data_IF_756073407621
#
_entry.id   IF_756073407621
#
_cell.length_a   1.000
_cell.length_b   1.000
_cell.length_c   1.000
_cell.angle_alpha   90.00
_cell.angle_beta   90.00
_cell.angle_gamma   90.00
#
_symmetry.space_group_name_H-M   'P 1'
#
loop_
_entity.id
_entity.type
_entity.pdbx_description
1 polymer ?
#
# COMPACT_ATOMS: atom_id res chain seq x y z
N UNK A 1 12.83 1.52 -11.93
CA UNK A 1 11.98 0.99 -11.75
C UNK A 1 12.85 0.21 -10.47
N UNK A 2 12.28 1.02 -8.87
CA UNK A 2 13.22 -0.24 -7.80
C UNK A 2 11.81 -0.42 -6.73
N UNK A 3 12.55 -1.29 -5.87
CA UNK A 3 11.84 -1.49 -4.70
C UNK A 3 12.54 -0.59 -3.54
N UNK A 4 11.38 -0.73 -2.58
CA UNK A 4 11.95 0.14 -1.10
C UNK A 4 11.33 -0.94 0.15
N UNK A 5 12.15 -1.05 1.32
CA UNK A 5 11.20 -1.76 2.03
C UNK A 5 10.45 -0.64 2.57
N UNK A 6 9.56 -1.34 3.33
CA UNK A 6 8.43 0.29 4.28
C UNK A 6 8.14 0.03 5.38
N UNK A 7 8.17 -1.65 5.67
CA UNK A 7 7.77 -2.48 7.36
C UNK A 7 9.26 -3.14 7.28
N UNK A 8 10.19 -3.52 8.24
CA UNK A 8 11.31 -3.88 8.59
C UNK A 8 10.75 -5.02 9.61
N UNK A 9 10.64 -6.26 9.81
CA UNK A 9 10.10 -6.61 10.89
C UNK A 9 11.26 -7.44 12.06
N UNK A 10 12.42 -6.94 11.97
CA UNK A 10 13.39 -6.91 13.27
C UNK A 10 13.28 -5.58 14.04
N UNK A 11 12.26 -4.30 13.31
CA UNK A 11 12.01 -3.08 14.26
C UNK A 11 11.27 -3.83 15.53
N UNK A 12 10.39 -4.75 15.49
CA UNK A 12 9.47 -5.27 16.18
C UNK A 12 10.41 -6.38 17.26
N UNK A 13 11.35 -6.74 16.92
CA UNK A 13 12.14 -7.59 17.71
C UNK A 13 13.27 -6.62 18.75
N UNK A 14 13.83 -5.45 18.45
CA UNK A 14 14.13 -4.91 19.12
C UNK A 14 13.91 -3.48 19.73
N UNK A 15 12.35 -3.30 20.16
CA UNK A 15 11.17 -2.25 20.57
C UNK A 15 11.84 -1.41 19.78
N UNK A 16 12.54 -0.97 18.61
CA UNK A 16 12.53 0.08 17.89
C UNK A 16 11.11 1.02 17.28
N UNK A 17 10.79 1.52 17.91
CA UNK A 17 9.52 2.52 17.02
C UNK A 17 9.55 1.94 15.86
N UNK A 18 8.04 2.47 15.14
CA UNK A 18 7.91 2.32 13.89
C UNK A 18 8.50 3.68 13.35
N UNK A 19 9.70 4.47 13.90
CA UNK A 19 9.79 5.83 13.33
C UNK A 19 10.61 5.20 11.88
N UNK A 20 11.65 4.46 11.81
CA UNK A 20 12.35 4.12 10.65
C UNK A 20 11.21 3.49 9.86
N UNK A 21 10.33 2.93 9.75
CA UNK A 21 9.23 2.61 8.85
C UNK A 21 8.62 3.84 8.22
N UNK A 22 8.12 4.35 9.08
CA UNK A 22 7.51 5.83 8.75
C UNK A 22 8.34 7.23 8.09
N UNK A 23 9.53 7.01 8.31
CA UNK A 23 10.71 7.47 7.48
C UNK A 23 10.68 7.09 5.85
N UNK A 24 10.74 5.15 6.16
CA UNK A 24 10.86 4.94 4.58
C UNK A 24 8.98 5.39 4.14
N UNK A 25 8.14 5.13 4.58
CA UNK A 25 6.85 5.76 4.02
C UNK A 25 6.98 7.04 3.50
N UNK A 26 7.48 7.71 4.44
CA UNK A 26 7.80 9.24 4.05
C UNK A 26 8.71 9.52 2.58
N UNK A 27 9.69 8.87 2.53
CA UNK A 27 10.96 8.53 1.35
C UNK A 27 10.21 8.18 0.04
N UNK A 28 9.48 7.06 0.27
CA UNK A 28 8.66 6.55 -0.63
C UNK A 28 7.33 7.30 -1.42
N UNK A 29 6.97 8.26 -0.61
CA UNK A 29 5.97 9.63 -1.13
C UNK A 29 6.48 10.34 -1.96
N UNK A 30 7.66 11.06 -1.03
CA UNK A 30 8.84 11.77 -1.92
C UNK A 30 8.93 11.45 -3.46
N UNK A 31 9.55 10.04 -3.73
CA UNK A 31 9.94 9.15 -5.09
C UNK A 31 8.86 9.58 -5.75
N UNK A 32 7.64 8.68 -5.67
CA UNK A 32 6.32 8.54 -6.10
C UNK A 32 5.59 10.29 -6.61
N UNK A 33 5.86 11.15 -5.65
CA UNK A 33 5.49 12.45 -6.19
C UNK A 33 6.30 13.41 -7.17
N UNK A 34 7.87 12.75 -7.31
CA UNK A 34 8.50 12.64 -8.40
C UNK A 34 8.17 12.36 -9.85
N UNK A 35 7.42 11.28 -9.63
CA UNK A 35 6.70 10.87 -10.82
C UNK A 35 7.66 9.36 -10.85
N UNK A 36 7.92 9.04 -9.99
CA UNK A 36 8.83 7.57 -10.15
C UNK A 36 7.88 6.47 -9.96
N UNK A 37 8.45 5.39 -10.11
CA UNK A 37 7.82 4.23 -10.53
C UNK A 37 8.29 3.15 -8.88
N UNK A 38 7.78 3.60 -8.07
CA UNK A 38 8.94 2.66 -6.65
C UNK A 38 7.61 1.57 -6.06
N UNK A 39 7.94 0.50 -5.86
CA UNK A 39 7.25 -0.30 -5.09
C UNK A 39 7.36 -0.50 -3.84
N UNK A 40 6.56 0.00 -3.11
CA UNK A 40 6.95 -0.42 -1.36
C UNK A 40 6.54 -1.96 -0.88
N UNK A 41 7.89 -2.91 0.02
CA UNK A 41 7.73 -3.90 0.08
C UNK A 41 8.53 -3.48 1.72
N UNK A 42 7.39 -5.00 2.68
CA UNK A 42 7.28 -5.53 3.63
C UNK A 42 8.75 -6.94 3.70
N UNK A 43 9.47 -7.15 4.17
CA UNK A 43 10.50 -8.11 4.61
C UNK A 43 10.99 -8.35 6.04
N UNK A 44 10.26 -9.52 6.78
CA UNK A 44 10.44 -9.78 7.94
C UNK A 44 11.93 -9.65 8.41
N UNK A 45 13.17 -9.56 7.81
CA UNK A 45 14.14 -9.26 8.18
C UNK A 45 14.68 -10.03 9.66
N UNK A 46 14.42 -11.62 9.31
CA UNK A 46 14.23 -12.14 10.67
C UNK A 46 15.30 -12.76 10.62
N UNK A 47 16.01 -12.57 12.05
CA UNK A 47 17.22 -12.79 12.84
C UNK A 47 17.36 -13.81 13.83
N UNK A 48 16.02 -14.23 14.04
CA UNK A 48 15.39 -15.74 14.49
C UNK A 48 14.46 -16.43 14.00
N UNK A 49 14.28 -17.85 14.09
CA UNK A 49 13.26 -18.68 13.90
C UNK A 49 11.61 -18.15 13.57
N UNK A 50 11.58 -17.48 15.00
CA UNK A 50 10.29 -17.32 15.40
C UNK A 50 9.72 -15.84 14.67
N UNK A 51 10.71 -15.32 13.90
CA UNK A 51 10.23 -13.54 13.31
C UNK A 51 10.09 -14.43 11.94
N UNK A 52 9.87 -15.31 11.76
CA UNK A 52 9.57 -15.55 9.91
C UNK A 52 8.50 -15.51 9.59
N UNK A 53 7.79 -14.05 8.89
CA UNK A 53 6.14 -13.98 9.08
C UNK A 53 5.63 -12.96 9.98
N UNK A 54 6.70 -11.99 10.34
CA UNK A 54 5.62 -11.26 11.30
C UNK A 54 5.43 -9.97 10.13
N UNK A 55 6.40 -10.13 9.10
CA UNK A 55 6.40 -9.17 7.70
C UNK A 55 6.25 -9.86 6.50
N UNK A 56 5.05 -9.46 5.75
CA UNK A 56 4.97 -10.57 4.42
C UNK A 56 4.67 -9.22 3.61
N UNK A 57 4.47 -9.74 2.03
CA UNK A 57 3.74 -9.22 1.04
C UNK A 57 2.58 -9.67 0.60
N UNK A 58 1.37 -9.63 0.73
CA UNK A 58 0.00 -10.28 -0.02
C UNK A 58 0.28 -9.83 -1.64
N UNK A 59 0.24 -10.97 -2.23
CA UNK A 59 0.25 -11.05 -3.99
C UNK A 59 -1.05 -11.13 -4.19
N UNK A 60 -1.75 -10.36 -5.73
CA UNK A 60 -2.49 -10.63 -6.37
C UNK A 60 -2.04 -11.76 -7.05
N UNK A 61 -2.75 -12.60 -7.43
CA UNK A 61 -2.19 -13.65 -9.04
C UNK A 61 -3.46 -14.45 -9.11
N UNK A 62 -3.73 -14.78 -10.33
CA UNK A 62 -4.77 -15.55 -11.09
C UNK A 62 -4.48 -16.95 -10.52
N UNK A 63 -2.95 -17.65 -10.28
CA UNK A 63 -3.16 -19.08 -10.48
C UNK A 63 -1.15 -19.37 -9.77
N UNK A 64 -1.22 -19.61 -8.72
CA UNK A 64 -0.01 -19.51 -7.63
C UNK A 64 1.12 -20.71 -8.44
N UNK A 65 1.53 -19.94 -9.54
CA UNK A 65 3.50 -20.41 -9.96
C UNK A 65 4.12 -19.13 -9.98
N UNK A 66 5.15 -19.60 -10.03
CA UNK A 66 6.59 -18.67 -9.80
C UNK A 66 6.26 -17.67 -10.80
N UNK A 67 5.88 -18.19 -12.34
CA UNK A 67 6.08 -16.92 -13.42
C UNK A 67 5.43 -15.95 -12.82
N UNK A 68 3.64 -16.29 -11.99
CA UNK A 68 2.83 -15.25 -11.90
C UNK A 68 2.94 -14.90 -10.69
N UNK A 69 4.07 -15.18 -9.61
CA UNK A 69 4.45 -14.41 -8.51
C UNK A 69 5.29 -13.55 -8.82
N UNK A 70 6.39 -13.83 -9.53
CA UNK A 70 7.41 -12.74 -10.29
C UNK A 70 6.69 -11.47 -10.77
N UNK A 71 5.67 -12.07 -11.84
CA UNK A 71 5.35 -11.20 -12.96
C UNK A 71 4.12 -9.79 -11.65
N UNK A 72 3.57 -10.60 -10.59
CA UNK A 72 2.88 -9.68 -9.63
C UNK A 72 3.90 -8.66 -9.07
N UNK A 73 5.22 -9.41 -8.56
CA UNK A 73 6.09 -8.39 -7.87
C UNK A 73 6.77 -7.51 -8.71
N UNK A 74 6.84 -7.48 -10.18
CA UNK A 74 7.39 -6.52 -11.26
C UNK A 74 6.10 -5.66 -11.45
N UNK A 75 5.13 -5.81 -11.36
CA UNK A 75 3.68 -5.03 -11.61
C UNK A 75 3.71 -4.24 -10.62
N UNK A 76 3.73 -4.69 -9.39
CA UNK A 76 3.25 -4.13 -8.27
C UNK A 76 2.52 -4.66 -7.36
N UNK A 77 1.55 -5.27 -7.98
CA UNK A 77 0.21 -6.23 -7.45
C UNK A 77 0.35 -6.50 -6.30
N UNK A 78 0.73 -5.93 -5.17
CA UNK A 78 0.98 -6.86 -4.16
C UNK A 78 0.90 -5.57 -2.89
N UNK A 79 0.67 -5.55 -2.01
CA UNK A 79 0.70 -5.26 -0.51
C UNK A 79 2.10 -5.46 0.52
N UNK A 80 2.41 -4.64 1.08
CA UNK A 80 3.13 -5.21 2.51
C UNK A 80 2.40 -4.75 3.75
N UNK A 81 2.51 -5.77 4.59
CA UNK A 81 1.91 -6.13 5.54
C UNK A 81 2.78 -6.48 6.95
N UNK A 82 2.09 -6.34 8.03
CA UNK A 82 2.36 -6.86 9.35
C UNK A 82 1.24 -7.93 9.84
N UNK A 83 0.11 -7.46 9.19
CA UNK A 83 -1.26 -8.15 9.76
C UNK A 83 -2.71 -7.95 8.66
N UNK A 84 -3.00 -6.75 8.74
CA UNK A 84 -4.19 -6.49 7.87
C UNK A 84 -3.71 -6.95 6.64
N UNK A 85 -5.03 -6.84 5.73
CA UNK A 85 -5.05 -7.36 4.19
C UNK A 85 -5.51 -5.49 3.69
N UNK A 86 -4.81 -5.17 2.78
CA UNK A 86 -5.55 -4.44 1.89
C UNK A 86 -5.89 -4.88 0.17
N UNK A 87 -7.04 -4.53 -0.16
CA UNK A 87 -7.55 -4.36 -1.75
C UNK A 87 -7.63 -2.98 -2.06
N UNK A 88 -7.19 -2.49 -3.31
CA UNK A 88 -7.27 -1.10 -4.03
C UNK A 88 -7.50 -1.22 -5.57
N UNK A 89 -8.55 -0.88 -5.84
CA UNK A 89 -9.02 -0.97 -7.50
C UNK A 89 -9.27 0.19 -7.86
N UNK A 90 -9.29 0.99 -9.21
CA UNK A 90 -9.98 1.96 -9.67
C UNK A 90 -10.31 1.24 -11.14
N UNK A 91 -11.63 1.03 -11.03
CA UNK A 91 -12.23 -0.02 -12.35
C UNK A 91 -12.03 -1.41 -12.62
N UNK A 92 -10.99 -1.43 -13.79
CA UNK A 92 -10.44 -2.68 -13.36
C UNK A 92 -9.16 -2.73 -13.35
N UNK A 93 -8.58 -1.74 -13.10
CA UNK A 93 -7.02 -1.81 -12.69
C UNK A 93 -6.98 -2.19 -10.85
N UNK A 94 -6.08 -2.62 -10.85
CA UNK A 94 -5.99 -2.76 -9.19
C UNK A 94 -4.22 -1.86 -8.53
N UNK A 95 -3.78 -2.25 -7.70
CA UNK A 95 -2.61 -1.20 -6.88
C UNK A 95 -1.26 -2.03 -8.05
N UNK A 96 -0.88 -0.97 -7.98
CA UNK A 96 0.65 -1.30 -9.44
C UNK A 96 0.52 -0.90 -10.41
N UNK A 97 -1.27 -0.91 -11.01
CA UNK A 97 -1.19 -0.67 -12.04
C UNK A 97 -1.35 1.12 -12.90
N UNK A 98 -1.15 1.17 -13.73
CA UNK A 98 -1.24 2.75 -14.43
C UNK A 98 -2.30 2.93 -15.06
N UNK A 99 -3.42 4.30 -14.63
CA UNK A 99 -4.27 4.41 -15.51
C UNK A 99 -4.28 5.90 -16.21
N UNK A 100 -4.57 5.96 -17.56
CA UNK A 100 -4.44 6.99 -18.18
C UNK A 100 -5.95 7.76 -17.92
N UNK A 101 -5.16 9.23 -17.60
CA UNK A 101 -6.82 10.43 -17.00
C UNK A 101 -5.72 11.59 -18.33
N UNK A 102 -7.23 12.20 -18.81
CA UNK A 102 -7.23 13.86 -19.62
C UNK A 102 -7.00 14.80 -17.88
N UNK A 103 -5.97 15.60 -17.95
CA UNK A 103 -5.93 16.77 -17.22
C UNK A 103 -7.29 17.09 -16.19
N UNK A 104 -7.84 17.23 -15.42
CA UNK A 104 -8.73 17.83 -14.88
C UNK A 104 -9.61 16.48 -14.81
N UNK A 105 -9.54 15.75 -14.92
CA UNK A 105 -10.56 14.22 -15.08
C UNK A 105 -10.44 13.76 -13.69
N UNK A 106 -10.91 12.91 -13.23
CA UNK A 106 -10.88 12.01 -11.95
C UNK A 106 -10.56 10.87 -11.99
N UNK A 107 -10.45 9.92 -10.96
CA UNK A 107 -10.01 8.40 -10.83
C UNK A 107 -10.91 8.25 -9.72
N UNK A 108 -12.19 7.33 -9.59
CA UNK A 108 -12.49 6.65 -8.57
C UNK A 108 -11.73 5.73 -8.29
N UNK A 109 -11.11 5.83 -6.73
CA UNK A 109 -10.41 4.36 -6.36
C UNK A 109 -11.54 4.13 -5.28
N UNK A 110 -11.61 2.00 -5.09
CA UNK A 110 -12.12 1.39 -4.24
C UNK A 110 -11.39 1.03 -3.15
N UNK A 111 -11.63 0.48 -2.32
CA UNK A 111 -10.55 -0.08 -1.38
C UNK A 111 -11.27 -1.02 -0.27
N UNK A 112 -11.09 -2.01 0.15
CA UNK A 112 -11.28 -3.29 1.11
C UNK A 112 -10.09 -3.29 2.22
N UNK A 113 -10.41 -2.83 3.43
CA UNK A 113 -9.10 -2.82 4.52
C UNK A 113 -9.99 -4.42 5.29
N UNK A 114 -9.10 -4.96 5.41
CA UNK A 114 -9.49 -6.13 6.69
C UNK A 114 -8.33 -6.22 7.72
N UNK A 115 -9.18 -7.00 9.07
CA UNK A 115 -7.81 -7.28 10.57
C UNK A 115 -8.68 -7.78 10.66
N UNK A 116 -8.18 -8.77 11.66
CA UNK A 116 -8.89 -9.52 12.51
C UNK A 116 -9.41 -9.07 14.01
N UNK A 117 -8.08 -8.01 14.95
CA UNK A 117 -8.64 -7.24 15.70
C UNK A 117 -9.45 -5.90 15.56
N UNK A 118 -9.57 -6.04 14.49
CA UNK A 118 -10.21 -4.86 13.66
C UNK A 118 -9.39 -3.41 13.43
N UNK A 119 -9.95 -2.78 12.22
CA UNK A 119 -9.28 -1.62 12.33
C UNK A 119 -9.26 -0.53 12.89
N UNK A 120 -8.38 0.73 13.12
CA UNK A 120 -8.13 1.63 13.74
C UNK A 120 -8.50 2.74 12.84
N UNK A 121 -7.52 2.87 11.83
CA UNK A 121 -7.50 4.00 11.06
C UNK A 121 -7.11 3.17 9.48
N UNK A 122 -7.95 4.20 8.55
CA UNK A 122 -7.54 3.60 7.15
C UNK A 122 -7.43 5.26 6.20
N UNK A 123 -6.24 5.07 5.39
CA UNK A 123 -5.75 6.50 5.16
C UNK A 123 -6.12 6.14 3.45
N UNK A 124 -6.68 7.23 2.35
CA UNK A 124 -6.53 7.31 1.33
C UNK A 124 -5.14 8.56 1.06
N UNK A 125 -3.91 7.94 0.17
CA UNK A 125 -3.15 9.34 0.05
C UNK A 125 -3.17 9.09 -1.48
N UNK A 126 -3.09 10.64 -1.77
CA UNK A 126 -2.85 10.96 -3.17
C UNK A 126 -1.68 11.97 -3.48
N UNK A 127 -0.56 11.96 -4.05
CA UNK A 127 0.27 12.42 -4.05
C UNK A 127 1.00 13.05 -2.84
N UNK A 128 1.22 12.36 -2.19
CA UNK A 128 1.45 12.67 -0.60
C UNK A 128 0.63 13.19 0.53
N UNK A 129 -0.54 13.57 0.12
CA UNK A 129 -1.49 13.97 0.83
C UNK A 129 -2.81 13.13 1.03
N UNK A 130 -2.90 12.73 2.27
CA UNK A 130 -4.17 12.55 2.62
C UNK A 130 -5.16 12.78 2.20
N UNK A 131 -5.99 12.09 1.35
CA UNK A 131 -7.31 12.87 0.54
C UNK A 131 -8.98 12.06 1.38
N UNK A 132 -8.58 11.20 2.06
CA UNK A 132 -9.25 10.81 3.08
C UNK A 132 -8.93 9.95 4.22
N UNK A 133 -9.07 10.25 5.33
CA UNK A 133 -9.01 9.68 6.90
C UNK A 133 -10.04 9.21 7.40
N UNK A 134 -10.25 7.81 7.45
CA UNK A 134 -10.78 7.29 8.55
C UNK A 134 -10.74 6.96 9.82
N UNK A 135 -11.43 6.98 10.61
CA UNK A 135 -11.13 6.54 12.17
C UNK A 135 -12.25 5.26 12.20
N UNK A 136 -12.42 4.52 11.94
CA UNK A 136 -13.52 3.25 12.09
C UNK A 136 -13.19 3.16 13.64
N UNK A 137 -14.46 2.26 13.93
CA UNK A 137 -14.97 1.72 15.66
C UNK A 137 -14.23 0.42 15.83
N UNK A 138 -13.79 -0.50 14.85
CA UNK A 138 -12.68 -1.08 15.14
C UNK A 138 -13.63 -2.32 14.44
N UNK A 139 -14.05 -1.90 13.42
CA UNK A 139 -14.68 -2.72 12.60
C UNK A 139 -13.86 -3.55 11.86
N UNK A 140 -14.05 -4.89 11.62
CA UNK A 140 -12.70 -5.89 11.37
C UNK A 140 -12.89 -6.01 9.69
N UNK A 141 -14.06 -5.13 9.06
CA UNK A 141 -13.62 -5.17 7.71
C UNK A 141 -14.28 -3.12 7.29
N UNK A 142 -13.76 -2.95 6.97
CA UNK A 142 -13.89 -1.43 6.23
C UNK A 142 -13.62 -1.35 4.79
N UNK A 143 -14.84 -0.81 4.09
CA UNK A 143 -14.98 -1.14 2.37
C UNK A 143 -15.16 0.58 2.25
N UNK A 144 -14.64 0.77 1.25
CA UNK A 144 -15.00 2.96 0.69
C UNK A 144 -14.35 2.37 -0.43
N UNK A 145 -14.89 4.12 -0.94
CA UNK A 145 -14.35 5.06 -2.38
C UNK A 145 -14.16 6.50 -2.32
N UNK A 146 -12.75 6.92 -2.62
CA UNK A 146 -12.61 7.90 -2.85
C UNK A 146 -12.27 8.43 -4.05
N UNK A 147 -12.77 9.50 -4.25
CA UNK A 147 -12.66 10.55 -5.97
C UNK A 147 -11.10 11.55 -6.06
N UNK A 148 -10.55 11.27 -6.35
CA UNK A 148 -9.12 12.11 -6.83
C UNK A 148 -8.98 12.71 -8.13
N UNK A 149 -8.88 14.06 -7.84
CA UNK A 149 -8.78 14.70 -9.46
C UNK A 149 -7.52 14.97 -9.65
N UNK A 150 -7.32 14.48 -10.78
CA UNK A 150 -5.89 14.56 -11.61
C UNK A 150 -5.80 15.78 -12.01
N UNK A 151 -4.33 16.15 -11.90
CA UNK A 151 -4.15 17.68 -12.06
C UNK A 151 -3.54 17.82 -12.93
N UNK A 152 -3.00 16.68 -14.17
CA UNK A 152 -1.93 16.74 -14.93
C UNK A 152 -0.68 16.34 -14.75
N UNK A 153 0.39 15.55 -15.55
CA UNK A 153 1.68 14.97 -15.21
C UNK A 153 1.50 13.36 -14.97
N UNK A 154 1.70 13.10 -13.61
CA UNK A 154 2.44 12.23 -13.19
C UNK A 154 1.78 12.37 -11.83
N UNK A 155 0.62 11.39 -11.34
CA UNK A 155 0.42 11.08 -10.15
C UNK A 155 -0.12 9.44 -9.55
N UNK A 156 -0.48 9.67 -8.43
CA UNK A 156 -0.50 8.53 -7.73
C UNK A 156 -1.80 8.53 -7.06
N UNK A 157 -2.15 7.43 -6.38
CA UNK A 157 -3.35 6.95 -4.95
C UNK A 157 -3.17 5.55 -4.38
N UNK A 158 -2.78 5.72 -3.19
CA UNK A 158 -2.28 4.76 -3.00
C UNK A 158 -3.10 4.40 -1.06
N UNK A 159 -3.63 3.27 -0.93
CA UNK A 159 -4.52 3.36 0.84
C UNK A 159 -3.56 2.37 1.73
N UNK A 160 -3.57 3.05 2.83
CA UNK A 160 -2.99 2.35 3.44
C UNK A 160 -3.68 2.05 4.99
N UNK A 161 -3.76 0.88 5.54
CA UNK A 161 -4.67 0.65 6.70
C UNK A 161 -4.20 0.22 8.60
N UNK A 162 -3.99 0.50 9.35
CA UNK A 162 -3.95 0.08 10.84
C UNK A 162 -4.57 -0.64 11.17
N UNK A 163 -4.60 -1.63 12.29
CA UNK A 163 -5.15 -2.37 12.86
C UNK A 163 -5.08 -1.68 14.06
N UNK A 164 -5.48 -1.96 14.90
CA UNK A 164 -6.26 -1.60 16.36
C UNK A 164 -4.45 -1.78 17.55
N UNK A 165 -3.99 -2.71 17.10
CA UNK A 165 -2.63 -2.26 17.96
C UNK A 165 -1.42 -1.84 16.95
N UNK A 166 -1.40 -1.05 16.17
CA UNK A 166 -0.83 -0.50 15.35
C UNK A 166 0.20 -1.58 14.29
N UNK A 167 -0.85 -2.55 14.08
CA UNK A 167 0.31 -3.07 12.59
C UNK A 167 -0.94 -2.43 11.56
N UNK A 168 -0.07 -2.68 10.59
CA UNK A 168 0.04 -1.96 9.14
C UNK A 168 -0.11 -2.77 8.28
N UNK A 169 -1.08 -1.70 7.02
CA UNK A 169 -0.31 -2.69 5.54
C UNK A 169 -0.27 -1.56 4.53
N UNK A 170 0.39 -1.35 3.47
CA UNK A 170 0.53 -0.33 2.61
C UNK A 170 0.35 -1.05 1.52
N UNK A 171 -0.68 -0.60 0.45
CA UNK A 171 -0.85 -1.06 -0.31
C UNK A 171 0.05 -0.22 -1.67
N UNK A 172 0.41 -0.81 -2.55
CA UNK A 172 1.46 -0.38 -3.58
C UNK A 172 0.26 0.71 -4.59
N UNK A 173 1.28 2.25 -4.78
CA UNK A 173 0.39 2.72 -5.79
C UNK A 173 -0.73 2.19 -6.81
N UNK A 174 -1.93 3.20 -7.31
CA UNK A 174 -2.30 2.98 -8.61
C UNK A 174 -1.66 4.55 -9.16
N UNK A 175 -1.00 4.14 -10.44
CA UNK A 175 -0.48 5.87 -10.94
C UNK A 175 -1.30 6.38 -11.72
N UNK A 176 -1.52 7.08 -11.71
CA UNK A 176 -2.37 8.02 -12.79
C UNK A 176 -1.55 8.65 -13.59
N UNK A 177 -1.36 8.91 -14.95
CA UNK A 177 -0.66 9.37 -16.23
C UNK A 177 -1.67 10.21 -16.92
N UNK A 178 -1.05 11.44 -17.99
CA UNK A 178 -2.03 12.01 -18.39
C UNK A 178 -1.75 11.24 -19.71
N UNK A 179 -2.89 11.23 -20.60
CA UNK A 179 -3.12 10.18 -21.75
C UNK A 179 -3.73 11.24 -23.15
#
# INVERSE_FOLDING_TARGET
NFTMELINGANNIFDCCDITDEWAVSLWDQHLCQGKTVRGMGNTDAHLPQAIGDVWNGLFVDRLTRKNVLAALWAGHFFASDAPLVNVTCGRSIMGDTVKRKKGGSVRVAYECVDSLGLQRVRVIADGKAVADLWPRHEQVVKGSCTVRFRGGSSYVRVECYARDNRKAYANPIYIRQG
#
